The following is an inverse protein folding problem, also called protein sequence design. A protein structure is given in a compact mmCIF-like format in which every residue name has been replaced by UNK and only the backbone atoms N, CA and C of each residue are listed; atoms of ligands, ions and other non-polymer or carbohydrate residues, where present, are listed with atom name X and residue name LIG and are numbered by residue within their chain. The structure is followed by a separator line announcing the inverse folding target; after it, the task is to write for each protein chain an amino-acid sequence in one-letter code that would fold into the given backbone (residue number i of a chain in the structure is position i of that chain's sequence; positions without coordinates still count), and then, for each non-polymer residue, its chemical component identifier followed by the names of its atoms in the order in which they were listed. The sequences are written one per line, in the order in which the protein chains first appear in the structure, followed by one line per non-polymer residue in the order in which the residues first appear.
data_IF_010495327150
#
_entry.id   IF_010495327150
#
_cell.length_a   1.000
_cell.length_b   1.000
_cell.length_c   1.000
_cell.angle_alpha   90.00
_cell.angle_beta   90.00
_cell.angle_gamma   90.00
#
_symmetry.space_group_name_H-M   'P 1'
#
loop_
_entity.id
_entity.type
_entity.pdbx_description
1 polymer ?
#
# COMPACT_ATOMS: atom_id res chain seq x y z
N UNK A 1 11.46 22.26 12.50
CA UNK A 1 11.01 21.56 13.73
C UNK A 1 10.55 20.65 13.98
N UNK A 2 11.39 19.14 14.49
CA UNK A 2 10.66 18.26 14.40
C UNK A 2 10.17 18.06 15.73
N UNK A 3 8.85 18.67 15.92
CA UNK A 3 7.90 18.61 17.25
C UNK A 3 8.05 16.98 17.50
N UNK A 4 7.94 16.43 18.65
CA UNK A 4 7.29 15.10 19.09
C UNK A 4 6.33 15.10 18.70
N UNK A 5 6.19 13.84 18.21
CA UNK A 5 4.47 13.15 17.48
C UNK A 5 4.36 11.92 18.55
N UNK A 6 2.92 12.45 19.20
CA UNK A 6 2.21 12.11 20.53
C UNK A 6 1.22 10.98 20.00
N UNK A 7 0.78 10.15 20.40
CA UNK A 7 -0.05 9.59 19.88
C UNK A 7 -1.78 10.39 19.73
N UNK A 8 -1.86 11.41 20.37
CA UNK A 8 -2.77 12.59 20.30
C UNK A 8 -2.65 13.20 18.74
N UNK A 9 -1.25 13.82 18.88
CA UNK A 9 -1.30 14.14 17.22
C UNK A 9 -1.86 12.82 16.10
N UNK A 10 -1.09 11.83 15.97
CA UNK A 10 -1.58 11.08 15.64
C UNK A 10 -3.20 10.54 15.06
N UNK A 11 -3.78 10.80 16.19
CA UNK A 11 -5.70 10.41 16.38
C UNK A 11 -6.21 11.52 15.18
N UNK A 12 -5.39 12.67 15.78
CA UNK A 12 -5.99 14.20 15.42
C UNK A 12 -5.54 14.24 13.47
N UNK A 13 -4.22 13.80 13.70
CA UNK A 13 -4.20 13.67 11.88
C UNK A 13 -4.66 12.86 11.21
N UNK A 14 -5.17 11.62 11.95
CA UNK A 14 -5.79 10.51 10.89
C UNK A 14 -6.87 11.20 11.11
N UNK A 15 -7.99 11.66 11.80
CA UNK A 15 -9.43 12.28 11.72
C UNK A 15 -9.45 13.13 10.87
N UNK A 16 -8.48 13.97 10.40
CA UNK A 16 -8.69 15.10 9.34
C UNK A 16 -7.84 14.64 7.57
N UNK A 17 -7.28 13.87 7.88
CA UNK A 17 -6.26 13.34 6.19
C UNK A 17 -6.82 11.93 6.29
N UNK A 18 -7.71 11.42 6.81
CA UNK A 18 -7.94 9.94 6.13
C UNK A 18 -9.20 10.36 4.98
N UNK A 19 -10.03 11.11 5.82
CA UNK A 19 -11.53 11.37 5.34
C UNK A 19 -11.23 12.35 3.87
N UNK A 20 -10.10 13.15 3.96
CA UNK A 20 -9.46 13.50 2.88
C UNK A 20 -8.64 12.66 1.49
N UNK A 21 -8.15 11.54 2.38
CA UNK A 21 -7.43 10.71 1.53
C UNK A 21 -8.29 9.89 0.44
N UNK A 22 -9.90 9.48 1.50
CA UNK A 22 -10.88 8.71 0.86
C UNK A 22 -11.33 9.48 0.17
N UNK A 23 -11.95 10.37 -0.34
CA UNK A 23 -12.00 11.54 -1.17
C UNK A 23 -11.19 11.66 -2.40
N UNK A 24 -10.08 11.68 -2.07
CA UNK A 24 -9.19 11.57 -3.15
C UNK A 24 -9.30 10.19 -4.22
N UNK A 25 -9.18 9.33 -3.13
CA UNK A 25 -9.70 7.63 -4.02
C UNK A 25 -10.74 8.08 -4.73
N UNK A 26 -11.54 8.13 -4.28
CA UNK A 26 -13.08 8.36 -4.63
C UNK A 26 -13.02 9.11 -6.28
N UNK A 27 -12.07 10.13 -6.00
CA UNK A 27 -11.96 11.13 -7.15
C UNK A 27 -11.19 10.64 -8.12
N UNK A 28 -9.98 10.03 -7.63
CA UNK A 28 -9.75 9.23 -9.11
C UNK A 28 -9.90 8.41 -9.72
N UNK A 29 -10.97 7.67 -8.95
CA UNK A 29 -12.34 6.33 -9.56
C UNK A 29 -13.27 7.55 -10.54
N UNK A 30 -13.64 8.46 -9.90
CA UNK A 30 -15.03 8.99 -10.70
C UNK A 30 -14.02 9.72 -11.28
N UNK A 31 -12.92 10.30 -11.79
CA UNK A 31 -11.92 11.16 -12.80
C UNK A 31 -12.13 10.10 -14.24
N UNK A 32 -11.61 9.04 -14.30
CA UNK A 32 -11.72 7.38 -15.14
C UNK A 32 -12.85 7.31 -15.73
N UNK A 33 -13.77 6.95 -14.64
CA UNK A 33 -14.96 6.76 -15.16
C UNK A 33 -16.04 7.81 -15.57
N UNK A 34 -16.04 9.03 -15.44
CA UNK A 34 -16.72 10.19 -15.77
C UNK A 34 -17.07 10.54 -17.39
N UNK A 35 -18.52 10.67 -17.36
CA UNK A 35 -18.89 11.48 -18.65
C UNK A 35 -19.54 12.89 -18.82
N UNK A 36 -19.14 13.64 -17.95
CA UNK A 36 -20.21 14.98 -17.41
C UNK A 36 -19.89 15.65 -18.75
N UNK A 37 -20.03 16.71 -18.87
CA UNK A 37 -20.56 17.67 -19.57
C UNK A 37 -18.80 18.85 -19.26
N UNK A 38 -17.79 19.03 -20.84
CA UNK A 38 -17.30 20.07 -20.65
C UNK A 38 -16.93 20.76 -19.46
N UNK A 39 -18.47 21.88 -19.29
CA UNK A 39 -18.51 22.58 -17.86
C UNK A 39 -18.23 22.22 -17.10
N UNK A 40 -18.77 20.98 -16.45
CA UNK A 40 -19.02 20.23 -15.24
C UNK A 40 -17.29 19.57 -14.95
N UNK A 41 -16.60 19.43 -15.80
CA UNK A 41 -15.51 19.02 -15.53
C UNK A 41 -14.32 20.22 -15.58
N UNK A 42 -14.69 21.51 -16.12
CA UNK A 42 -13.95 22.64 -15.84
C UNK A 42 -14.28 23.17 -14.41
N UNK A 43 -15.69 23.20 -14.19
CA UNK A 43 -15.67 23.36 -12.83
C UNK A 43 -15.25 22.36 -11.26
N UNK A 44 -14.96 21.14 -11.56
CA UNK A 44 -14.48 20.05 -10.96
C UNK A 44 -13.00 20.15 -10.91
N UNK A 45 -12.75 20.55 -12.22
CA UNK A 45 -10.76 21.29 -12.03
C UNK A 45 -10.41 22.42 -11.47
N UNK A 46 -10.98 23.25 -11.45
CA UNK A 46 -10.89 24.21 -10.64
C UNK A 46 -11.00 24.49 -9.41
N UNK A 47 -12.29 23.46 -8.55
CA UNK A 47 -12.06 23.26 -6.85
C UNK A 47 -11.11 21.89 -6.73
N UNK A 48 -10.57 21.72 -7.67
CA UNK A 48 -9.53 20.41 -7.25
C UNK A 48 -8.17 21.64 -7.13
N UNK A 49 -8.00 22.14 -8.06
CA UNK A 49 -6.97 23.83 -7.82
C UNK A 49 -6.90 24.16 -6.86
N UNK A 50 -8.54 24.87 -6.83
CA UNK A 50 -8.50 25.65 -5.14
C UNK A 50 -7.96 25.02 -3.64
N UNK A 51 -8.26 23.02 -4.17
CA UNK A 51 -7.59 22.19 -2.83
C UNK A 51 -6.50 22.06 -2.78
N UNK A 52 -5.88 22.04 -4.04
CA UNK A 52 -4.47 22.07 -4.19
C UNK A 52 -3.36 23.60 -3.74
N UNK A 53 -4.04 24.41 -3.27
CA UNK A 53 -3.66 25.65 -3.22
C UNK A 53 -3.55 25.84 -1.91
N UNK A 54 -4.91 25.34 -1.57
CA UNK A 54 -4.74 25.51 0.21
C UNK A 54 -4.16 24.16 1.17
N UNK A 55 -4.10 22.97 0.63
CA UNK A 55 -3.28 21.84 1.03
C UNK A 55 -1.81 22.47 0.56
N UNK A 56 -1.03 23.13 -0.44
CA UNK A 56 0.05 23.49 -0.73
C UNK A 56 0.53 24.55 -0.19
N UNK A 57 -0.34 25.36 0.86
CA UNK A 57 0.46 26.80 1.96
C UNK A 57 1.36 26.33 2.78
N UNK A 58 1.76 25.12 3.07
CA UNK A 58 2.37 24.39 3.94
C UNK A 58 2.81 23.31 3.36
N UNK A 59 4.03 22.64 3.16
CA UNK A 59 4.32 21.48 2.77
C UNK A 59 5.53 21.33 3.82
N UNK A 60 5.74 19.92 3.86
CA UNK A 60 7.08 19.41 4.53
C UNK A 60 8.53 19.83 3.08
N UNK A 61 9.26 20.21 3.74
CA UNK A 61 9.93 20.58 2.67
C UNK A 61 10.85 18.91 1.31
N UNK A 62 10.71 18.04 2.54
CA UNK A 62 11.07 16.38 2.05
C UNK A 62 9.65 15.77 2.11
N UNK A 63 9.86 14.48 1.33
CA UNK A 63 8.94 13.42 1.41
C UNK A 63 8.29 12.91 2.93
N UNK A 64 7.32 12.14 3.43
CA UNK A 64 6.69 12.01 4.39
C UNK A 64 7.87 11.00 4.97
N UNK A 65 8.64 9.90 4.19
CA UNK A 65 9.80 8.91 4.89
C UNK A 65 8.58 8.12 6.18
N UNK A 66 9.41 7.64 6.72
CA UNK A 66 9.12 6.79 7.99
C UNK A 66 9.55 8.13 8.88
N UNK A 67 8.44 8.31 10.17
CA UNK A 67 8.13 8.76 11.25
C UNK A 67 7.97 8.11 12.30
N UNK A 68 8.14 8.32 13.85
CA UNK A 68 8.07 7.97 14.94
C UNK A 68 7.21 8.65 15.69
N UNK A 69 6.36 7.64 16.41
CA UNK A 69 5.71 8.72 18.25
C UNK A 69 6.73 8.40 19.00
N UNK A 70 6.48 9.15 19.94
CA UNK A 70 7.15 9.31 21.53
C UNK A 70 6.76 8.01 22.23
N UNK A 71 5.77 7.17 21.25
CA UNK A 71 5.63 5.31 22.23
C UNK A 71 6.46 4.26 20.79
N UNK A 72 7.01 5.20 19.56
CA UNK A 72 8.12 4.12 18.81
C UNK A 72 6.92 3.33 17.88
N UNK A 73 5.39 4.17 17.62
CA UNK A 73 5.33 3.68 16.48
C UNK A 73 5.39 3.87 15.04
N UNK A 74 5.61 3.57 14.17
CA UNK A 74 6.30 3.49 12.64
C UNK A 74 5.16 4.48 11.97
N UNK A 75 5.02 5.72 11.58
CA UNK A 75 4.42 6.03 10.92
C UNK A 75 4.61 5.93 9.17
N UNK A 76 3.98 5.68 8.46
CA UNK A 76 4.25 5.20 6.56
C UNK A 76 2.99 5.90 5.94
N UNK A 77 2.74 7.29 6.14
CA UNK A 77 1.51 7.47 5.83
C UNK A 77 1.63 8.25 4.32
N UNK A 78 3.14 8.01 3.51
CA UNK A 78 3.27 7.82 2.36
C UNK A 78 3.63 6.81 1.75
N UNK A 79 3.50 5.75 2.22
CA UNK A 79 4.18 4.91 1.80
C UNK A 79 3.17 4.05 0.08
N UNK A 80 3.45 3.62 -0.68
CA UNK A 80 2.57 3.61 -1.90
C UNK A 80 1.85 2.05 -1.86
N UNK A 81 1.91 1.29 -0.86
CA UNK A 81 1.39 0.31 -0.97
C UNK A 81 0.12 0.39 1.11
N UNK A 82 0.26 0.99 1.54
CA UNK A 82 -0.38 1.15 2.87
C UNK A 82 -0.09 2.28 3.95
N UNK A 83 0.16 3.58 2.69
CA UNK A 83 0.06 4.97 3.42
C UNK A 83 -1.40 5.62 3.15
N UNK A 84 -1.74 5.85 4.44
CA UNK A 84 -3.05 6.45 4.94
C UNK A 84 -3.23 7.58 4.15
N UNK A 85 -2.29 8.28 3.94
CA UNK A 85 -1.82 9.85 2.92
C UNK A 85 -1.44 9.38 1.49
N UNK A 86 -1.71 8.63 0.99
CA UNK A 86 -1.58 8.40 -0.67
C UNK A 86 -2.46 7.67 -1.20
N UNK A 87 -3.56 8.77 -1.63
CA UNK A 87 -4.37 8.38 -2.46
C UNK A 87 -4.27 7.22 -3.75
N UNK A 88 -3.09 6.87 -3.95
CA UNK A 88 -2.59 5.44 -5.02
C UNK A 88 -2.42 4.89 -4.41
N UNK A 89 -2.27 4.50 -2.61
CA UNK A 89 -2.02 3.07 -2.22
C UNK A 89 -3.31 2.23 -2.08
N UNK A 90 -3.22 0.97 -2.54
CA UNK A 90 -4.34 0.33 -2.49
C UNK A 90 -4.23 -0.32 -0.97
N UNK A 91 -4.96 0.57 -0.06
CA UNK A 91 -5.08 0.37 1.65
C UNK A 91 -4.69 -0.86 2.40
N UNK A 92 -3.38 -1.51 2.26
CA UNK A 92 -3.23 -2.95 2.47
C UNK A 92 -3.53 -2.83 3.94
N UNK A 93 -4.66 -3.32 4.68
CA UNK A 93 -4.50 -3.84 6.32
C UNK A 93 -4.02 -5.15 6.28
N UNK A 94 -2.68 -5.39 6.37
CA UNK A 94 -2.28 -6.77 6.20
C UNK A 94 -3.03 -7.30 8.14
N UNK A 95 -2.98 -8.42 7.90
CA UNK A 95 -3.05 -9.48 8.86
C UNK A 95 -2.48 -10.32 9.29
N UNK A 96 -1.31 -10.52 10.19
CA UNK A 96 -0.59 -11.48 10.45
C UNK A 96 -0.90 -12.50 11.49
N UNK A 97 -0.41 -13.67 11.21
CA UNK A 97 -0.75 -14.91 12.82
C UNK A 97 -0.10 -14.54 13.88
N UNK A 98 -0.54 -15.21 14.78
CA UNK A 98 0.03 -14.95 16.33
C UNK A 98 1.12 -15.88 16.60
N UNK A 99 1.70 -16.85 15.38
CA UNK A 99 2.76 -17.68 15.39
C UNK A 99 3.66 -16.84 14.53
N UNK A 100 3.85 -15.81 13.91
CA UNK A 100 4.63 -15.28 12.97
C UNK A 100 4.77 -16.30 11.70
N UNK A 101 4.85 -15.67 10.72
CA UNK A 101 5.47 -16.04 9.54
C UNK A 101 4.26 -16.32 8.50
N UNK A 102 2.98 -15.65 8.94
CA UNK A 102 2.04 -15.88 7.78
C UNK A 102 1.55 -14.06 7.84
N UNK A 103 0.88 -13.89 6.09
CA UNK A 103 0.29 -12.72 6.66
C UNK A 103 -0.95 -12.57 5.52
N UNK A 104 -1.62 -12.30 5.41
CA UNK A 104 -3.27 -12.35 4.36
C UNK A 104 -3.67 -10.46 4.41
N UNK A 105 -4.25 -10.11 3.16
CA UNK A 105 -5.02 -9.24 2.84
C UNK A 105 -5.96 -9.34 2.47
N UNK A 106 -7.08 -8.75 2.49
CA UNK A 106 -8.65 -8.68 1.60
C UNK A 106 -8.64 -7.10 1.44
N UNK A 107 -8.68 -7.41 -0.45
CA UNK A 107 -8.27 -6.07 -0.81
C UNK A 107 -9.51 -5.63 -1.85
N UNK A 108 -9.95 -4.48 -2.07
CA UNK A 108 -10.36 -3.93 -3.30
C UNK A 108 -9.57 -2.96 -4.55
N UNK A 109 -9.40 -3.49 -5.78
CA UNK A 109 -8.37 -2.80 -6.77
C UNK A 109 -9.70 -2.69 -7.42
N UNK A 110 -9.94 -1.07 -7.74
CA UNK A 110 -11.01 -0.62 -8.92
C UNK A 110 -9.80 -0.15 -10.00
N UNK A 111 -11.00 0.85 -10.97
CA UNK A 111 -10.80 1.25 -12.03
C UNK A 111 -9.31 1.97 -12.15
N UNK A 112 -8.96 2.73 -10.22
CA UNK A 112 -7.31 3.49 -10.26
C UNK A 112 -6.13 1.87 -10.35
N UNK A 113 -6.78 1.29 -10.69
CA UNK A 113 -5.16 0.14 -11.02
C UNK A 113 -5.72 -1.00 -12.15
N UNK A 114 -6.60 -0.39 -13.26
CA UNK A 114 -6.87 -1.41 -14.27
C UNK A 114 -5.16 -0.98 -15.02
N UNK A 115 -4.99 -2.53 -15.88
CA UNK A 115 -4.21 -2.41 -16.15
C UNK A 115 -4.35 -2.57 -17.66
N UNK A 116 -4.86 -3.98 -18.34
CA UNK A 116 -5.82 -4.85 -19.64
C UNK A 116 -7.42 -4.25 -19.21
N UNK A 117 -8.16 -4.04 -20.27
CA UNK A 117 -9.24 -4.18 -20.00
C UNK A 117 -10.12 -5.08 -18.73
N UNK A 118 -10.40 -4.48 -17.81
CA UNK A 118 -11.33 -5.19 -16.87
C UNK A 118 -10.30 -6.19 -16.12
N UNK A 119 -8.96 -6.28 -16.46
CA UNK A 119 -8.07 -6.58 -15.50
C UNK A 119 -6.68 -5.77 -14.50
N UNK A 120 -6.40 -5.97 -13.10
CA UNK A 120 -5.59 -5.67 -12.39
C UNK A 120 -4.09 -5.75 -13.28
N UNK A 121 -3.42 -4.16 -13.22
CA UNK A 121 -2.13 -4.35 -13.84
C UNK A 121 -1.00 -5.02 -13.34
N UNK A 122 -0.53 -5.48 -13.91
CA UNK A 122 0.55 -7.19 -13.13
C UNK A 122 1.36 -6.28 -12.43
N UNK A 123 1.93 -5.06 -12.72
CA UNK A 123 2.80 -4.11 -11.63
C UNK A 123 1.74 -3.52 -10.52
N UNK A 124 0.45 -3.87 -10.03
CA UNK A 124 -0.32 -3.68 -9.19
C UNK A 124 0.12 -4.24 -8.13
N UNK A 125 -0.15 -6.07 -9.00
CA UNK A 125 -0.02 -6.95 -8.20
C UNK A 125 1.05 -7.58 -7.92
N UNK A 126 2.12 -7.06 -8.13
CA UNK A 126 3.56 -7.37 -8.16
C UNK A 126 3.64 -6.32 -6.69
N UNK A 127 3.19 -4.78 -6.62
CA UNK A 127 3.16 -4.18 -5.48
C UNK A 127 2.92 -4.72 -4.16
N UNK A 128 1.29 -5.55 -4.74
CA UNK A 128 0.90 -5.73 -2.99
C UNK A 128 1.66 -7.35 -2.97
N UNK A 129 1.73 -7.99 -3.72
CA UNK A 129 2.68 -9.19 -3.33
C UNK A 129 4.33 -9.04 -2.58
N UNK A 130 4.98 -8.11 -3.50
CA UNK A 130 6.02 -7.07 -2.46
C UNK A 130 5.79 -6.66 -1.04
N UNK A 131 4.21 -6.28 -1.00
CA UNK A 131 4.89 -5.96 0.24
C UNK A 131 4.24 -6.87 1.32
N UNK A 132 3.03 -7.84 1.24
CA UNK A 132 2.46 -8.63 1.99
C UNK A 132 3.39 -9.67 1.85
N UNK A 133 4.63 -9.62 0.96
CA UNK A 133 6.16 -11.10 1.46
C UNK A 133 6.66 -10.17 2.40
N UNK A 134 6.83 -9.06 2.51
CA UNK A 134 7.75 -8.40 3.36
C UNK A 134 7.42 -8.05 4.59
N UNK A 135 5.84 -7.98 4.57
CA UNK A 135 5.29 -7.98 5.82
C UNK A 135 5.71 -9.21 6.49
N UNK A 136 5.06 -10.10 6.00
CA UNK A 136 5.62 -11.64 6.37
C UNK A 136 6.92 -12.19 6.89
N UNK A 137 8.17 -11.24 5.84
CA UNK A 137 9.54 -11.37 6.27
C UNK A 137 10.04 -10.96 8.00
N UNK A 138 9.39 -9.37 7.76
CA UNK A 138 9.49 -8.72 8.86
C UNK A 138 9.69 -9.55 10.34
N UNK A 139 10.70 -9.16 10.83
CA UNK A 139 10.57 -9.42 12.24
C UNK A 139 10.68 -7.93 13.17
N UNK A 140 10.33 -8.10 14.64
CA UNK A 140 10.63 -6.82 15.64
C UNK A 140 12.00 -6.85 15.56
N UNK A 141 12.14 -5.48 15.20
CA UNK A 141 13.42 -4.51 15.47
C UNK A 141 14.51 -5.05 14.21
N UNK A 142 14.35 -6.11 13.28
CA UNK A 142 15.15 -6.54 12.62
C UNK A 142 14.69 -6.19 10.92
N UNK A 143 14.61 -4.90 10.38
CA UNK A 143 13.94 -4.74 8.87
C UNK A 143 14.22 -6.23 7.94
N UNK A 144 13.43 -6.23 6.98
CA UNK A 144 13.97 -7.32 5.96
C UNK A 144 13.68 -6.89 4.83
N UNK A 145 14.83 -6.49 3.62
CA UNK A 145 14.85 -5.45 2.69
C UNK A 145 14.55 -6.66 1.18
N UNK A 146 13.33 -6.34 0.44
CA UNK A 146 13.86 -7.20 -0.75
C UNK A 146 14.94 -7.20 -1.48
N UNK A 147 15.29 -8.52 -1.41
CA UNK A 147 16.51 -8.82 -2.39
C UNK A 147 16.74 -9.73 -3.88
N UNK A 148 15.64 -10.01 -3.91
CA UNK A 148 14.54 -11.14 -4.97
C UNK A 148 13.10 -10.94 -4.76
N UNK A 149 11.97 -10.76 -5.98
CA UNK A 149 10.98 -10.74 -6.00
C UNK A 149 10.66 -11.65 -7.20
N UNK A 150 10.19 -13.17 -7.06
CA UNK A 150 9.74 -14.08 -9.10
C UNK A 150 8.37 -13.83 -8.83
N UNK A 151 7.25 -13.36 -9.92
CA UNK A 151 5.96 -13.28 -10.05
C UNK A 151 5.97 -14.27 -11.68
N UNK A 152 5.13 -15.19 -10.90
CA UNK A 152 4.45 -15.93 -12.41
C UNK A 152 3.24 -15.46 -11.91
N UNK A 153 2.49 -14.81 -13.18
CA UNK A 153 0.76 -14.43 -14.07
C UNK A 153 1.01 -15.90 -14.38
N UNK A 154 -0.10 -16.73 -13.34
CA UNK A 154 -1.14 -17.58 -13.72
C UNK A 154 -2.24 -17.70 -14.30
N UNK A 155 -3.24 -16.55 -14.00
CA UNK A 155 -4.09 -16.12 -14.87
C UNK A 155 -4.56 -14.54 -14.54
N UNK A 156 -5.46 -13.93 -15.28
CA UNK A 156 -5.87 -12.62 -15.57
C UNK A 156 -6.30 -12.33 -14.02
N UNK A 157 -6.16 -11.31 -13.57
CA UNK A 157 -6.13 -10.42 -11.77
C UNK A 157 -7.54 -9.57 -12.37
N UNK A 158 -8.63 -10.04 -11.76
CA UNK A 158 -10.39 -9.16 -11.98
C UNK A 158 -9.92 -8.18 -11.67
N UNK A 159 -10.53 -6.82 -11.99
CA UNK A 159 -11.37 -5.84 -11.07
C UNK A 159 -11.99 -6.35 -9.98
N UNK A 160 -12.35 -5.82 -8.79
CA UNK A 160 -12.71 -5.83 -7.97
C UNK A 160 -12.22 -6.71 -6.45
N UNK A 161 -12.92 -7.29 -5.47
CA UNK A 161 -12.40 -8.35 -4.52
C UNK A 161 -11.53 -9.11 -4.66
N UNK A 162 -10.23 -9.09 -4.24
CA UNK A 162 -9.06 -10.32 -3.96
C UNK A 162 -8.94 -9.97 -2.48
N UNK A 163 -8.38 -11.42 -2.45
CA UNK A 163 -7.03 -12.03 -1.49
C UNK A 163 -5.79 -11.99 -1.58
N UNK A 164 -4.72 -11.49 -0.80
CA UNK A 164 -3.34 -12.02 -0.75
C UNK A 164 -3.06 -12.28 0.39
N UNK A 165 -2.23 -13.61 0.03
CA UNK A 165 -1.55 -14.35 0.97
C UNK A 165 -0.65 -14.57 1.19
N UNK A 166 0.54 -14.90 2.18
CA UNK A 166 1.65 -15.20 2.22
C UNK A 166 2.52 -15.62 3.22
N UNK A 167 3.34 -16.69 3.31
CA UNK A 167 3.86 -17.62 4.50
C UNK A 167 5.28 -17.15 4.09
N UNK A 168 6.16 -17.81 5.32
CA UNK A 168 7.77 -17.61 5.61
C UNK A 168 8.01 -19.54 5.06
N UNK A 169 8.38 -20.05 3.90
CA UNK A 169 8.78 -20.95 3.32
C UNK A 169 10.08 -21.37 4.55
N UNK A 170 10.98 -20.61 4.24
CA UNK A 170 12.33 -20.86 4.92
C UNK A 170 13.23 -19.72 6.06
N UNK A 171 13.82 -19.77 6.44
CA UNK A 171 14.86 -18.72 7.24
C UNK A 171 16.28 -19.39 7.65
N UNK A 172 17.21 -18.38 6.93
CA UNK A 172 18.71 -19.27 7.63
C UNK A 172 18.96 -18.44 8.41
N UNK A 173 18.39 -17.31 8.61
CA UNK A 173 19.37 -16.03 9.64
C UNK A 173 19.91 -15.10 9.39
N UNK A 174 20.08 -14.93 7.89
CA UNK A 174 20.60 -13.93 7.08
C UNK A 174 19.53 -13.71 6.04
N UNK A 175 18.72 -14.63 5.64
CA UNK A 175 17.80 -14.31 4.63
C UNK A 175 16.53 -14.96 5.07
N UNK A 176 15.25 -14.55 4.53
CA UNK A 176 13.54 -14.91 5.00
C UNK A 176 13.95 -15.38 3.59
N UNK A 177 13.32 -16.77 3.61
CA UNK A 177 12.44 -17.17 1.91
C UNK A 177 11.16 -17.02 2.15
N UNK A 178 10.24 -16.30 1.13
CA UNK A 178 8.74 -16.31 1.44
C UNK A 178 7.56 -16.59 0.31
N UNK A 179 6.38 -17.28 0.03
CA UNK A 179 6.06 -16.93 -0.96
C UNK A 179 4.72 -16.91 -0.53
N UNK A 180 3.82 -16.66 -1.59
CA UNK A 180 2.89 -16.11 -1.66
C UNK A 180 1.62 -15.75 -2.82
N UNK A 181 0.71 -15.33 -2.71
CA UNK A 181 -0.37 -15.78 -4.09
C UNK A 181 -1.55 -14.63 -3.62
N UNK A 182 -1.88 -14.32 -4.90
CA UNK A 182 -3.07 -13.46 -5.29
C UNK A 182 -4.11 -14.17 -5.83
N UNK A 183 -5.47 -14.22 -4.82
CA UNK A 183 -6.55 -15.13 -5.04
C UNK A 183 -7.48 -13.96 -5.71
N UNK A 184 -8.50 -14.25 -6.76
CA UNK A 184 -9.56 -13.67 -7.51
C UNK A 184 -11.01 -13.90 -5.74
N UNK A 185 -11.91 -13.22 -6.47
CA UNK A 185 -12.98 -13.56 -5.84
C UNK A 185 -13.89 -14.69 -5.44
N UNK A 186 -13.42 -15.81 -6.56
CA UNK A 186 -13.66 -17.21 -6.59
C UNK A 186 -12.51 -17.85 -5.90
N UNK A 187 -11.50 -17.60 -5.14
CA UNK A 187 -10.47 -18.03 -5.00
C UNK A 187 -9.17 -18.97 -5.54
N UNK A 188 -9.85 -18.27 -6.88
CA UNK A 188 -8.71 -18.78 -7.84
C UNK A 188 -7.41 -18.28 -7.75
N UNK A 189 -6.07 -19.00 -7.83
CA UNK A 189 -5.04 -18.05 -8.02
C UNK A 189 -4.45 -17.20 -9.25
N UNK A 190 -4.62 -15.95 -9.41
CA UNK A 190 -4.02 -15.45 -10.31
C UNK A 190 -2.26 -14.63 -10.53
N UNK A 191 -1.95 -14.59 -9.58
CA UNK A 191 -0.59 -14.48 -10.01
C UNK A 191 0.24 -15.36 -8.32
N UNK A 192 1.31 -16.03 -8.48
CA UNK A 192 2.33 -16.86 -7.83
C UNK A 192 3.40 -15.46 -7.41
N UNK A 193 4.04 -15.59 -6.19
CA UNK A 193 4.96 -15.18 -5.91
C UNK A 193 6.07 -16.06 -4.75
N UNK A 194 7.22 -15.67 -4.68
CA UNK A 194 8.23 -16.35 -4.05
C UNK A 194 9.32 -15.07 -4.03
N UNK A 195 9.92 -14.86 -2.95
CA UNK A 195 11.14 -13.71 -2.33
C UNK A 195 11.96 -13.79 -1.53
N UNK A 196 13.22 -13.20 -1.99
CA UNK A 196 14.10 -12.91 -0.79
C UNK A 196 14.52 -12.36 -0.19
N UNK A 197 14.34 -12.46 1.17
CA UNK A 197 14.42 -11.01 1.91
C UNK A 197 15.74 -10.83 2.50
N UNK A 198 16.46 -10.00 2.89
CA UNK A 198 17.50 -9.68 3.22
C UNK A 198 17.73 -9.17 4.83
N UNK A 199 18.20 -9.69 5.70
CA UNK A 199 18.42 -8.64 6.95
C UNK A 199 19.91 -8.27 6.96
N UNK A 200 20.01 -7.12 6.88
CA UNK A 200 21.97 -6.48 6.92
C UNK A 200 22.54 -6.99 7.89
N UNK A 201 23.34 -6.80 8.34
CA UNK A 201 24.07 -7.05 9.01
C UNK A 201 24.07 -5.57 9.81
N UNK A 202 24.30 -5.76 11.62
CA UNK A 202 24.29 -4.18 12.14
C UNK A 202 26.25 -4.03 11.49
N UNK A 203 25.76 -2.60 11.45
CA UNK A 203 27.63 -1.95 11.32
C UNK A 203 27.91 -2.37 12.72
N UNK A 204 29.24 -3.41 12.31
CA UNK A 204 30.37 -3.40 13.81
C UNK A 204 30.35 -2.09 14.98
#
# INVERSE_FOLDING_TARGET
MNGEITPEDVQRSEAVYEPLTRSLRELIDVTIRSRVSETDARKAHALIEEACELLGSRLDPDPFGVRFTTEGQALNWGNVAIGMRNAIAPPLQVVRDEAGGRASVDLVLGAAYEGPPGQVHGGVCALVLDHLLGATAHRRNEPAFTGTLTLRYVAPTPLGSLRAESWVERDDGGKTFAAGHLLDAQGRITVQAEGIFIRPKRPA
#
